data_IF_548958135427
#
_entry.id   IF_548958135427
#
_cell.length_a   1.000
_cell.length_b   1.000
_cell.length_c   1.000
_cell.angle_alpha   90.00
_cell.angle_beta   90.00
_cell.angle_gamma   90.00
#
_symmetry.space_group_name_H-M   'P 1'
#
loop_
_entity.id
_entity.type
_entity.pdbx_description
1 polymer ?
#
# COMPACT_ATOMS: atom_id res chain seq x y z
N UNK A 1 17.03 7.34 -2.74
CA UNK A 1 15.47 7.37 -3.22
C UNK A 1 15.37 5.55 -3.72
N UNK A 2 14.74 5.20 -3.47
CA UNK A 2 14.92 3.77 -4.24
C UNK A 2 13.69 3.67 -4.93
N UNK A 3 12.63 4.24 -5.50
CA UNK A 3 11.73 4.51 -6.22
C UNK A 3 10.66 5.74 -5.67
N UNK A 4 9.58 5.06 -6.39
CA UNK A 4 8.16 6.26 -6.20
C UNK A 4 6.84 5.57 -5.96
N UNK A 5 6.01 6.26 -5.57
CA UNK A 5 4.79 5.52 -5.40
C UNK A 5 3.31 6.38 -5.61
N UNK A 6 2.58 6.20 -6.36
CA UNK A 6 1.21 6.74 -7.12
C UNK A 6 -0.34 6.14 -6.57
N UNK A 7 -1.22 6.43 -6.00
CA UNK A 7 -2.15 5.33 -6.12
C UNK A 7 -3.56 6.18 -5.99
N UNK A 8 -4.48 5.56 -6.05
CA UNK A 8 -5.98 5.96 -5.57
C UNK A 8 -6.50 5.50 -4.41
N UNK A 9 -7.11 6.57 -3.61
CA UNK A 9 -7.71 5.49 -2.62
C UNK A 9 -9.13 6.42 -2.62
N UNK A 10 -9.62 5.25 -1.76
CA UNK A 10 -11.44 5.42 -2.23
C UNK A 10 -12.15 5.20 -0.83
N UNK A 11 -12.38 6.42 -0.30
CA UNK A 11 -13.15 6.01 0.90
C UNK A 11 -14.31 5.42 0.51
N UNK A 12 -14.78 4.13 0.89
CA UNK A 12 -15.89 2.96 0.71
C UNK A 12 -17.10 3.28 1.65
N UNK A 13 -16.65 3.62 3.32
CA UNK A 13 -17.54 3.58 4.67
C UNK A 13 -16.61 4.86 4.85
N UNK A 14 -17.54 5.71 6.12
CA UNK A 14 -16.89 6.53 6.85
C UNK A 14 -17.43 6.26 8.28
N UNK A 15 -18.30 5.30 8.76
CA UNK A 15 -18.89 4.76 9.81
C UNK A 15 -17.62 4.22 10.71
N UNK A 16 -18.10 3.55 11.77
CA UNK A 16 -16.82 3.11 12.41
C UNK A 16 -15.50 3.24 12.15
N UNK A 17 -15.31 4.34 12.48
CA UNK A 17 -13.64 4.89 11.85
C UNK A 17 -13.35 4.79 10.42
N UNK A 18 -14.10 4.75 9.30
CA UNK A 18 -13.66 4.30 7.82
C UNK A 18 -13.28 3.34 7.12
N UNK A 19 -13.49 2.99 6.19
CA UNK A 19 -12.95 1.73 5.06
C UNK A 19 -12.18 2.89 3.73
N UNK A 20 -11.11 2.03 3.53
CA UNK A 20 -10.83 2.65 2.16
C UNK A 20 -10.28 1.67 1.29
N UNK A 21 -10.94 2.10 0.12
CA UNK A 21 -9.79 0.83 -0.91
C UNK A 21 -8.40 1.55 -1.62
N UNK A 22 -7.65 1.05 -1.23
CA UNK A 22 -6.63 1.44 -2.06
C UNK A 22 -5.78 0.74 -3.43
N UNK A 23 -5.51 1.45 -4.53
CA UNK A 23 -5.03 0.71 -5.80
C UNK A 23 -3.76 1.69 -5.83
N UNK A 24 -2.84 0.78 -5.73
CA UNK A 24 -1.40 1.77 -6.20
C UNK A 24 -0.39 1.46 -6.58
N UNK A 25 0.62 1.95 -7.15
CA UNK A 25 1.57 1.26 -8.03
C UNK A 25 3.28 1.83 -7.36
N UNK A 26 3.77 1.02 -7.24
CA UNK A 26 5.25 1.08 -6.68
C UNK A 26 6.31 1.12 -8.07
N UNK A 27 7.23 2.15 -8.32
CA UNK A 27 8.10 2.34 -9.40
C UNK A 27 9.17 2.27 -8.70
N UNK A 28 9.89 1.03 -8.78
CA UNK A 28 11.05 0.49 -8.82
C UNK A 28 12.41 0.46 -9.59
N UNK A 29 13.27 0.25 -9.35
CA UNK A 29 14.66 0.22 -10.34
C UNK A 29 14.37 -1.65 -10.41
N UNK A 30 14.02 -2.04 -11.46
CA UNK A 30 13.82 -3.25 -11.93
C UNK A 30 12.02 -3.11 -12.79
N UNK A 31 11.28 -2.29 -12.35
CA UNK A 31 10.10 -2.35 -12.92
C UNK A 31 8.84 -1.71 -12.04
N UNK A 32 7.43 -1.96 -12.04
CA UNK A 32 6.69 -1.41 -11.04
C UNK A 32 5.45 -2.86 -10.77
N UNK A 33 5.21 -2.71 -9.10
CA UNK A 33 4.26 -3.36 -9.04
C UNK A 33 3.26 -2.90 -8.63
N UNK A 34 2.06 -3.36 -9.01
CA UNK A 34 0.56 -3.16 -8.68
C UNK A 34 0.35 -3.56 -7.35
N UNK A 35 -0.21 -2.92 -6.67
CA UNK A 35 -0.65 -3.60 -5.15
C UNK A 35 -2.32 -2.99 -4.69
N UNK A 36 -2.90 -3.59 -4.65
CA UNK A 36 -4.45 -3.35 -4.38
C UNK A 36 -5.20 -3.94 -2.55
N UNK A 37 -5.42 -3.28 -1.94
CA UNK A 37 -5.77 -4.20 -0.49
C UNK A 37 -6.73 -2.67 0.20
N UNK A 38 -7.28 -2.67 1.15
CA UNK A 38 -8.13 -2.04 2.28
C UNK A 38 -7.37 -1.54 3.30
N UNK A 39 -7.84 -0.54 3.54
CA UNK A 39 -7.23 0.22 5.24
C UNK A 39 -8.58 0.60 5.97
N UNK A 40 -8.50 0.26 7.33
CA UNK A 40 -9.50 0.45 7.89
C UNK A 40 -9.03 1.50 9.19
N UNK A 41 -10.28 2.17 9.58
CA UNK A 41 -10.08 3.31 11.20
C UNK A 41 -9.06 4.05 10.59
N UNK A 42 -8.62 4.34 9.64
CA UNK A 42 -8.01 5.77 9.67
C UNK A 42 -8.69 7.62 9.36
N UNK A 43 -9.98 7.28 9.88
CA UNK A 43 -10.75 8.50 10.48
C UNK A 43 -10.66 8.64 11.59
N UNK A 44 -10.19 7.38 12.49
CA UNK A 44 -9.94 7.76 13.57
C UNK A 44 -8.82 8.48 14.62
N UNK A 45 -9.03 9.29 15.87
CA UNK A 45 -8.04 10.08 15.86
C UNK A 45 -7.28 9.45 16.76
N UNK A 46 -5.95 10.12 16.25
CA UNK A 46 -4.86 9.18 16.33
C UNK A 46 -3.53 9.26 14.98
N UNK A 47 -2.43 8.70 15.17
CA UNK A 47 -1.92 8.04 13.81
C UNK A 47 -2.51 7.35 12.89
N UNK A 48 -3.04 7.34 11.96
CA UNK A 48 -3.42 6.32 10.90
C UNK A 48 -2.94 5.10 11.41
N UNK A 49 -3.75 3.55 10.96
CA UNK A 49 -3.24 2.40 11.63
C UNK A 49 -1.88 1.70 10.45
N UNK A 50 -1.34 0.86 10.93
CA UNK A 50 -1.12 0.13 10.03
C UNK A 50 -1.47 -1.15 8.84
N UNK A 51 -1.23 -1.48 8.05
CA UNK A 51 -2.12 -1.98 6.43
C UNK A 51 -1.50 -2.54 5.56
N UNK A 52 -1.96 -4.16 5.37
CA UNK A 52 -1.06 -5.01 4.46
C UNK A 52 -2.45 -5.00 3.17
N UNK A 53 -1.64 -4.55 2.07
CA UNK A 53 -2.39 -4.74 1.14
C UNK A 53 -1.38 -5.95 0.24
N UNK A 54 -2.24 -6.55 -0.88
CA UNK A 54 -1.80 -7.68 -1.92
C UNK A 54 -1.04 -6.87 -3.11
N UNK A 55 -0.18 -7.73 -3.53
CA UNK A 55 0.38 -7.31 -4.63
C UNK A 55 0.14 -8.44 -5.76
N UNK A 56 -0.45 -7.61 -6.73
CA UNK A 56 -1.37 -7.95 -7.58
C UNK A 56 -1.39 -8.25 -9.26
N UNK A 57 0.20 -7.73 -9.30
CA UNK A 57 1.14 -8.00 -10.51
C UNK A 57 2.16 -6.70 -10.66
N UNK A 58 3.29 -7.10 -11.67
CA UNK A 58 4.38 -6.18 -11.81
C UNK A 58 4.62 -6.28 -13.22
N UNK A 59 5.60 -5.53 -13.46
CA UNK A 59 6.21 -5.84 -15.07
C UNK A 59 8.02 -5.72 -14.82
N UNK A 60 8.92 -5.96 -15.25
CA UNK A 60 10.32 -6.61 -15.38
C UNK A 60 10.56 -7.30 -14.77
N UNK A 61 11.67 -7.03 -13.65
CA UNK A 61 11.87 -8.20 -12.81
C UNK A 61 10.78 -8.71 -12.01
N UNK A 62 9.61 -7.58 -11.75
CA UNK A 62 8.77 -8.20 -11.20
C UNK A 62 7.47 -8.95 -11.86
N UNK A 63 7.72 -9.31 -12.80
CA UNK A 63 6.85 -9.68 -13.70
C UNK A 63 5.63 -10.58 -13.27
N UNK A 64 6.25 -11.59 -12.20
CA UNK A 64 5.82 -12.69 -11.68
C UNK A 64 5.27 -12.58 -10.16
N UNK A 65 5.56 -10.96 -9.51
CA UNK A 65 5.17 -10.79 -8.31
C UNK A 65 4.19 -11.47 -7.70
N UNK A 66 4.36 -12.19 -6.74
CA UNK A 66 3.22 -11.96 -5.62
C UNK A 66 3.46 -11.91 -4.02
N UNK A 67 2.71 -11.14 -3.33
CA UNK A 67 3.19 -10.94 -2.11
C UNK A 67 2.53 -9.77 -1.25
N UNK A 68 3.03 -9.31 -0.35
CA UNK A 68 2.22 -8.08 0.44
C UNK A 68 3.46 -6.56 0.72
N UNK A 69 2.78 -5.81 0.83
CA UNK A 69 3.39 -4.24 0.90
C UNK A 69 2.49 -4.35 2.63
N UNK A 70 3.72 -4.09 3.63
CA UNK A 70 3.13 -3.64 5.05
C UNK A 70 3.48 -2.11 4.74
N UNK A 71 2.45 -1.22 5.08
CA UNK A 71 2.68 -0.21 5.54
C UNK A 71 2.55 0.44 6.83
N UNK A 72 3.76 0.79 7.59
CA UNK A 72 3.77 1.01 8.84
C UNK A 72 3.89 2.71 8.94
N UNK A 73 2.51 3.60 9.50
CA UNK A 73 2.62 5.09 9.96
C UNK A 73 4.13 5.40 11.24
N UNK A 74 5.02 6.23 10.96
CA UNK A 74 6.92 6.82 11.23
C UNK A 74 6.42 7.84 11.91
N UNK A 75 5.46 8.75 10.94
CA UNK A 75 5.46 9.97 11.13
C UNK A 75 4.26 10.91 10.62
N UNK A 76 3.90 11.48 11.04
CA UNK A 76 2.85 12.88 10.12
C UNK A 76 3.18 12.89 8.77
N UNK A 77 2.59 12.35 7.83
CA UNK A 77 2.64 12.06 6.38
C UNK A 77 3.86 11.08 5.90
N UNK A 78 4.27 10.46 6.68
CA UNK A 78 5.60 9.55 6.59
C UNK A 78 5.02 7.98 7.05
N UNK A 79 5.46 7.45 5.94
CA UNK A 79 4.91 6.02 5.95
C UNK A 79 5.84 5.47 5.47
N UNK A 80 6.65 4.47 6.37
CA UNK A 80 7.35 2.83 5.78
C UNK A 80 6.53 1.89 5.23
N UNK A 81 7.25 1.32 3.97
CA UNK A 81 6.63 0.07 3.32
C UNK A 81 7.98 -0.54 3.34
N UNK A 82 7.14 -1.58 3.46
CA UNK A 82 8.36 -3.32 3.44
C UNK A 82 7.52 -3.80 2.61
N UNK A 83 8.01 -4.52 1.41
CA UNK A 83 7.51 -5.42 0.26
C UNK A 83 8.32 -7.04 0.57
N UNK A 84 7.51 -7.74 0.74
CA UNK A 84 7.31 -9.16 0.82
C UNK A 84 7.02 -9.71 -0.41
N UNK A 85 7.69 -10.27 -1.04
CA UNK A 85 7.59 -11.08 -2.03
C UNK A 85 7.81 -12.60 -2.00
N UNK A 86 6.86 -13.24 -2.34
CA UNK A 86 6.50 -14.78 -1.67
C UNK A 86 7.39 -15.15 -3.22
N UNK A 87 7.85 -16.24 -2.72
CA UNK A 87 8.51 -17.25 -4.31
C UNK A 87 7.43 -18.35 -5.06
#
# INVERSE_FOLDING_TARGET
>A
MVGETGGTCTTIRVALGGAEERVVTYTLPGGQLSVQGMVFGHLNAGPPPSFDNAITGGTGEFDRARGSVHAETTGRGERRFTIDLYR
#
